data_IF_017599892717
#
_entry.id   IF_017599892717
#
_cell.length_a   1.000
_cell.length_b   1.000
_cell.length_c   1.000
_cell.angle_alpha   90.00
_cell.angle_beta   90.00
_cell.angle_gamma   90.00
#
_symmetry.space_group_name_H-M   'P 1'
#
loop_
_entity.id
_entity.type
_entity.pdbx_description
1 polymer ?
#
# COMPACT_ATOMS: atom_id res chain seq x y z
N UNK A 1 -8.36 0.91 32.39
CA UNK A 1 -7.49 1.70 31.78
C UNK A 1 -8.44 1.83 30.59
N UNK A 2 -8.86 2.99 29.95
CA UNK A 2 -9.67 3.22 29.01
C UNK A 2 -9.20 2.88 27.82
N UNK A 3 -9.69 2.03 27.30
CA UNK A 3 -9.22 1.26 25.59
C UNK A 3 -9.83 2.41 25.17
N UNK A 4 -9.01 3.04 24.15
CA UNK A 4 -9.55 4.09 23.11
C UNK A 4 -10.19 3.87 22.18
N UNK A 5 -9.60 2.40 21.61
CA UNK A 5 -10.47 1.42 20.84
C UNK A 5 -10.98 -0.27 21.32
N UNK A 6 -12.35 -0.07 21.33
CA UNK A 6 -12.89 -1.39 21.96
C UNK A 6 -12.77 -2.62 20.82
N UNK A 7 -12.55 -3.94 20.85
CA UNK A 7 -12.39 -4.78 20.76
C UNK A 7 -13.00 -5.26 18.96
N UNK A 8 -14.35 -4.44 18.94
CA UNK A 8 -15.28 -4.58 17.88
C UNK A 8 -14.54 -3.54 16.98
N UNK A 9 -13.92 -2.53 17.06
CA UNK A 9 -13.17 -1.77 16.17
C UNK A 9 -12.17 -1.91 16.26
N UNK A 10 -11.43 -2.76 16.69
CA UNK A 10 -10.38 -3.39 15.92
C UNK A 10 -10.69 -4.28 15.19
N UNK A 11 -11.34 -5.49 16.11
CA UNK A 11 -11.54 -6.46 14.15
C UNK A 11 -12.15 -5.74 13.24
N UNK A 12 -13.09 -4.73 13.22
CA UNK A 12 -13.33 -3.82 11.56
C UNK A 12 -12.12 -3.21 11.55
N UNK A 13 -11.20 -2.96 11.91
CA UNK A 13 -10.12 -2.49 11.33
C UNK A 13 -9.01 -3.20 10.66
N UNK A 14 -8.89 -4.56 11.60
CA UNK A 14 -8.18 -5.65 11.20
C UNK A 14 -8.60 -6.07 10.09
N UNK A 15 -9.77 -6.68 9.93
CA UNK A 15 -10.37 -6.90 8.60
C UNK A 15 -10.36 -6.22 7.37
N UNK A 16 -10.74 -4.64 7.37
CA UNK A 16 -10.19 -3.48 6.15
C UNK A 16 -8.89 -3.81 5.60
N UNK A 17 -7.58 -3.88 7.03
CA UNK A 17 -6.38 -4.07 6.85
C UNK A 17 -6.14 -5.20 5.89
N UNK A 18 -6.64 -6.37 6.24
CA UNK A 18 -6.34 -7.14 5.98
C UNK A 18 -6.81 -7.41 4.15
N UNK A 19 -8.18 -6.66 4.31
CA UNK A 19 -8.76 -6.63 2.26
C UNK A 19 -7.50 -5.78 1.53
N UNK A 20 -7.34 -4.76 2.33
CA UNK A 20 -6.56 -3.73 1.76
C UNK A 20 -5.26 -4.44 1.33
N UNK A 21 -4.71 -4.98 2.11
CA UNK A 21 -3.48 -6.03 1.98
C UNK A 21 -3.70 -7.17 0.87
N UNK A 22 -4.75 -7.69 1.04
CA UNK A 22 -5.01 -8.60 -0.80
C UNK A 22 -5.58 -7.84 -2.16
N UNK A 23 -6.10 -6.76 -1.87
CA UNK A 23 -6.00 -6.14 -2.82
C UNK A 23 -4.78 -5.33 -2.96
N UNK A 24 -3.73 -4.87 -2.44
CA UNK A 24 -2.39 -4.38 -2.81
C UNK A 24 -1.74 -5.82 -3.52
N UNK A 25 -1.55 -6.78 -2.93
CA UNK A 25 -0.97 -8.51 -3.57
C UNK A 25 -1.51 -8.73 -4.44
N UNK A 26 -2.57 -8.44 -4.83
CA UNK A 26 -3.43 -8.75 -6.28
C UNK A 26 -2.79 -8.09 -7.22
N UNK A 27 -2.74 -6.99 -7.07
CA UNK A 27 -2.17 -5.59 -8.02
C UNK A 27 -1.12 -5.80 -8.52
N UNK A 28 -0.37 -6.13 -7.57
CA UNK A 28 1.34 -6.68 -8.00
C UNK A 28 1.40 -7.57 -8.64
N UNK A 29 1.10 -8.42 -8.23
CA UNK A 29 1.00 -10.03 -9.27
C UNK A 29 0.18 -10.02 -10.80
N UNK A 30 -0.72 -9.10 -10.47
CA UNK A 30 -1.48 -8.78 -11.83
C UNK A 30 -0.64 -7.96 -13.05
N UNK A 31 0.37 -6.68 -12.20
CA UNK A 31 1.50 -6.00 -13.14
C UNK A 31 2.51 -6.94 -13.14
N UNK A 32 3.07 -7.78 -12.52
CA UNK A 32 3.70 -8.93 -12.24
C UNK A 32 3.76 -10.21 -13.62
N UNK A 33 2.37 -10.34 -13.52
CA UNK A 33 1.68 -10.95 -14.85
C UNK A 33 1.70 -10.57 -16.40
N UNK A 34 1.84 -9.16 -16.39
CA UNK A 34 2.10 -8.47 -17.83
C UNK A 34 3.91 -8.36 -17.42
N UNK A 35 4.73 -9.71 -17.12
CA UNK A 35 6.16 -9.28 -17.45
C UNK A 35 6.51 -9.15 -19.24
N UNK A 36 7.23 -7.99 -18.69
CA UNK A 36 8.08 -7.73 -20.27
C UNK A 36 8.56 -9.13 -20.93
N UNK A 37 8.73 -10.07 -20.38
CA UNK A 37 9.61 -11.36 -20.92
C UNK A 37 8.73 -12.20 -21.52
N UNK A 38 7.52 -12.16 -21.24
CA UNK A 38 6.31 -12.98 -22.75
C UNK A 38 6.20 -12.21 -23.75
N UNK A 39 6.07 -10.62 -23.53
CA UNK A 39 6.69 -9.44 -24.69
C UNK A 39 7.67 -9.81 -25.93
N UNK A 40 8.99 -9.96 -24.89
CA UNK A 40 10.65 -10.22 -25.26
C UNK A 40 10.12 -11.55 -26.34
N UNK A 41 10.07 -12.63 -26.40
CA UNK A 41 9.45 -13.42 -27.15
C UNK A 41 8.45 -12.95 -28.31
N UNK A 42 7.84 -12.65 -28.22
CA UNK A 42 7.49 -12.16 -29.66
C UNK A 42 7.74 -10.63 -30.14
N UNK A 43 8.57 -9.93 -29.53
CA UNK A 43 9.40 -8.40 -30.35
C UNK A 43 10.12 -9.34 -30.80
N UNK A 44 10.91 -10.73 -31.22
CA UNK A 44 11.62 -11.25 -32.22
C UNK A 44 10.87 -11.07 -33.71
N UNK A 45 9.98 -10.29 -33.78
CA UNK A 45 8.89 -10.60 -35.24
C UNK A 45 8.64 -8.92 -35.57
N UNK A 46 8.85 -7.97 -34.77
CA UNK A 46 8.22 -6.51 -34.91
C UNK A 46 9.27 -5.72 -35.40
N UNK A 47 8.88 -5.17 -36.59
CA UNK A 47 9.71 -3.91 -37.25
C UNK A 47 9.96 -2.80 -35.84
N UNK A 48 10.93 -2.38 -35.26
CA UNK A 48 11.16 -1.40 -34.20
C UNK A 48 11.40 0.24 -35.00
N UNK A 49 10.05 -0.10 -34.99
CA UNK A 49 9.93 1.60 -35.36
C UNK A 49 10.23 2.86 -34.23
N UNK A 50 11.03 3.33 -34.21
CA UNK A 50 12.18 4.18 -33.55
C UNK A 50 10.64 5.63 -32.55
N UNK A 51 9.66 5.29 -33.26
CA UNK A 51 8.56 6.45 -32.26
C UNK A 51 8.03 5.28 -31.58
N UNK A 52 8.19 4.14 -31.02
CA UNK A 52 7.52 2.91 -30.07
C UNK A 52 8.31 2.99 -29.09
N UNK A 53 9.77 3.23 -29.62
CA UNK A 53 10.77 3.25 -27.93
C UNK A 53 10.47 3.98 -26.99
N UNK A 54 9.94 5.09 -27.54
CA UNK A 54 10.07 6.31 -26.74
C UNK A 54 8.76 6.22 -25.61
N UNK A 55 7.70 5.42 -26.24
CA UNK A 55 6.23 5.14 -25.49
C UNK A 55 7.00 4.27 -24.76
N UNK A 56 7.17 2.61 -24.81
CA UNK A 56 7.22 1.56 -24.51
C UNK A 56 8.34 1.98 -22.76
N UNK A 57 9.42 2.93 -22.98
CA UNK A 57 10.53 3.34 -21.91
C UNK A 57 9.65 4.35 -20.91
N UNK A 58 8.46 5.09 -21.60
CA UNK A 58 7.51 5.82 -20.36
C UNK A 58 6.90 5.25 -20.04
N UNK A 59 6.00 4.18 -20.56
CA UNK A 59 5.22 3.21 -19.77
C UNK A 59 6.28 2.57 -18.45
N UNK A 60 7.41 1.70 -18.95
CA UNK A 60 7.91 1.09 -18.21
C UNK A 60 8.03 1.91 -16.86
N UNK A 61 8.76 3.01 -17.14
CA UNK A 61 9.17 4.52 -15.90
C UNK A 61 7.98 3.98 -14.84
N UNK A 62 6.41 4.47 -16.18
CA UNK A 62 5.27 4.51 -15.26
C UNK A 62 4.67 3.11 -14.39
N UNK A 63 4.87 2.16 -14.78
CA UNK A 63 4.88 1.07 -14.21
C UNK A 63 5.59 0.97 -12.61
N UNK A 64 7.32 1.43 -13.04
CA UNK A 64 7.90 0.83 -11.82
C UNK A 64 7.67 1.76 -10.64
N UNK A 65 7.01 2.84 -11.17
CA UNK A 65 6.70 3.96 -9.79
C UNK A 65 5.58 3.47 -9.29
N UNK A 66 4.46 2.93 -9.92
CA UNK A 66 3.26 2.33 -9.52
C UNK A 66 3.52 1.27 -8.69
N UNK A 67 4.58 0.41 -8.72
CA UNK A 67 4.81 -0.81 -7.97
C UNK A 67 5.52 -0.15 -7.22
N UNK A 68 6.57 0.31 -6.90
CA UNK A 68 7.33 1.28 -5.81
C UNK A 68 6.19 1.50 -4.68
N UNK A 69 5.22 2.47 -5.43
CA UNK A 69 4.30 2.76 -4.06
C UNK A 69 3.14 1.87 -3.85
N UNK A 70 2.80 0.88 -4.46
CA UNK A 70 2.31 -0.48 -3.98
C UNK A 70 2.93 -1.47 -2.79
N UNK A 71 4.20 -1.67 -3.16
CA UNK A 71 5.10 -1.87 -2.03
C UNK A 71 5.06 -1.03 -1.03
N UNK A 72 5.43 0.18 -0.85
CA UNK A 72 5.43 1.52 0.40
C UNK A 72 3.91 0.70 0.80
N UNK A 73 3.31 0.86 0.35
CA UNK A 73 1.50 0.81 1.01
C UNK A 73 0.79 -0.60 1.54
N UNK A 74 2.05 -1.63 1.26
CA UNK A 74 2.19 -3.37 1.51
C UNK A 74 2.75 -2.86 2.90
N UNK A 75 3.88 -2.58 3.06
CA UNK A 75 4.67 -2.41 4.29
C UNK A 75 3.89 -1.39 5.38
N UNK A 76 3.23 -0.57 4.49
CA UNK A 76 2.50 0.29 5.96
C UNK A 76 1.20 -0.59 6.56
N UNK A 77 0.27 -1.17 5.63
CA UNK A 77 -0.48 -2.22 5.90
C UNK A 77 0.00 -3.46 6.95
N UNK A 78 1.14 -3.69 6.89
CA UNK A 78 1.23 -5.08 7.50
C UNK A 78 1.69 -4.51 9.21
N UNK A 79 2.94 -3.24 8.59
CA UNK A 79 2.89 -2.76 9.98
C UNK A 79 1.82 -2.06 11.09
N UNK A 80 0.76 -1.77 10.55
CA UNK A 80 -0.59 -1.57 11.14
C UNK A 80 -1.25 -2.84 11.44
N UNK A 81 -1.03 -3.98 11.18
CA UNK A 81 -1.73 -5.65 11.69
C UNK A 81 -0.60 -5.79 12.73
N UNK A 82 0.37 -5.05 12.46
CA UNK A 82 1.21 -5.96 13.52
C UNK A 82 0.96 -4.91 14.94
N UNK A 83 0.83 -3.62 14.76
CA UNK A 83 0.17 -3.03 15.56
C UNK A 83 -0.95 -3.11 16.10
N UNK A 84 -1.78 -3.97 15.64
CA UNK A 84 -3.09 -4.62 16.53
C UNK A 84 -2.69 -5.72 17.01
N UNK A 85 -1.61 -6.45 16.77
CA UNK A 85 -1.40 -7.45 17.18
C UNK A 85 -0.30 -7.59 18.84
N UNK A 86 0.05 -5.98 18.67
CA UNK A 86 1.31 -5.46 20.09
C UNK A 86 -0.10 -4.82 21.02
N UNK A 87 -1.31 -4.46 20.20
CA UNK A 87 -2.37 -3.75 20.89
C UNK A 87 -1.91 -1.91 21.39
N UNK A 88 -0.87 -1.49 20.28
CA UNK A 88 -0.30 0.06 20.31
C UNK A 88 -1.56 0.70 19.04
N UNK A 89 -2.30 -0.07 18.23
CA UNK A 89 -3.16 0.46 17.18
C UNK A 89 -3.52 1.45 17.77
N UNK A 90 -4.18 2.66 16.80
CA UNK A 90 -4.75 3.81 17.23
C UNK A 90 -3.87 4.50 18.56
N UNK A 91 -2.49 4.72 18.46
CA UNK A 91 -1.83 5.58 19.46
C UNK A 91 -0.95 5.87 18.15
N UNK A 92 -0.24 7.35 18.49
CA UNK A 92 0.42 7.90 17.63
C UNK A 92 1.99 7.49 18.29
N UNK A 93 3.12 6.96 16.74
CA UNK A 93 3.90 6.96 17.59
C UNK A 93 5.02 7.63 17.96
N UNK A 94 4.64 9.08 17.24
CA UNK A 94 5.75 9.91 18.14
C UNK A 94 5.24 10.34 19.76
N UNK A 95 4.17 10.59 20.36
CA UNK A 95 3.19 10.75 21.09
C UNK A 95 2.76 9.89 21.81
N UNK A 96 2.14 9.06 21.36
CA UNK A 96 1.59 7.54 22.62
C UNK A 96 -0.13 8.64 22.54
N UNK A 97 -0.09 8.78 21.96
CA UNK A 97 -2.13 9.88 22.05
C UNK A 97 -2.65 9.41 21.12
N UNK A 98 -4.07 9.03 21.28
CA UNK A 98 -5.06 8.43 21.06
C UNK A 98 -5.22 9.12 19.58
N UNK A 99 -5.14 8.02 18.38
CA UNK A 99 -4.85 8.71 17.18
C UNK A 99 -6.93 9.13 17.30
N UNK A 100 -7.65 9.74 16.24
CA UNK A 100 -9.00 10.28 16.03
C UNK A 100 -9.72 8.91 15.26
N UNK A 101 -10.55 7.86 15.70
CA UNK A 101 -11.02 7.26 15.04
C UNK A 101 -11.86 7.35 13.23
N UNK A 102 -11.79 8.53 13.28
CA UNK A 102 -12.52 9.40 12.11
C UNK A 102 -11.23 9.26 11.35
N UNK A 103 -9.57 9.83 11.32
CA UNK A 103 -8.48 9.65 11.11
C UNK A 103 -8.62 7.90 10.69
N UNK A 104 -8.60 7.15 11.11
CA UNK A 104 -8.70 6.15 10.90
C UNK A 104 -9.49 5.26 10.08
N UNK A 105 -10.64 5.96 10.14
CA UNK A 105 -11.59 5.32 8.80
C UNK A 105 -11.46 5.83 7.81
N UNK A 106 -10.32 6.87 7.65
CA UNK A 106 -10.04 7.29 6.34
C UNK A 106 -9.09 7.31 5.79
N UNK A 107 -7.83 6.78 7.02
CA UNK A 107 -6.37 6.09 6.83
C UNK A 107 -6.15 5.36 7.59
N UNK A 108 -7.25 3.60 7.27
CA UNK A 108 -6.35 2.82 8.27
C UNK A 108 -5.00 2.18 8.80
N UNK A 109 -3.86 2.82 7.94
CA UNK A 109 -2.47 2.87 8.16
C UNK A 109 -2.23 3.91 8.90
N UNK A 110 -2.52 4.89 9.28
CA UNK A 110 -2.31 5.68 10.29
C UNK A 110 -1.40 5.52 11.43
N UNK A 111 -0.18 6.34 11.48
CA UNK A 111 0.93 6.13 12.33
C UNK A 111 0.82 6.98 13.34
N UNK A 112 0.87 8.16 12.85
CA UNK A 112 0.77 9.45 13.42
C UNK A 112 -0.57 10.32 13.69
N UNK A 113 -0.91 11.46 14.58
CA UNK A 113 -2.09 12.48 14.51
C UNK A 113 -1.31 13.50 13.27
N UNK A 114 -3.01 13.79 12.53
CA UNK A 114 -2.67 14.77 11.90
C UNK A 114 -1.20 15.65 11.94
N UNK A 115 -1.62 16.40 13.18
CA UNK A 115 -0.68 17.71 13.89
C UNK A 115 0.81 16.98 13.44
N UNK A 116 0.98 15.79 13.68
CA UNK A 116 2.39 15.30 13.86
C UNK A 116 3.26 14.69 12.24
N UNK A 117 2.06 14.59 11.22
CA UNK A 117 2.61 14.20 10.08
C UNK A 117 3.17 15.69 9.07
N UNK A 118 2.76 16.85 9.73
CA UNK A 118 3.29 17.81 8.88
C UNK A 118 4.80 18.55 9.38
N UNK A 119 5.50 17.87 10.09
CA UNK A 119 6.74 18.62 10.38
C UNK A 119 7.70 17.89 10.08
#
# INVERSE_FOLDING_TARGET
MSKHLDTEKLNYFKERLLEMKKENESKISDNEGDSPNDAINELADYDNHPADMATEQFEQERDAGLNMVREDRLVEIKDALERIEKGTYGYSEKSGKPIPIERLEIMPTARNLVEEENQ
#
